data_IF_991880476299
#
_entry.id   IF_991880476299
#
_cell.length_a   1.000
_cell.length_b   1.000
_cell.length_c   1.000
_cell.angle_alpha   90.00
_cell.angle_beta   90.00
_cell.angle_gamma   90.00
#
_symmetry.space_group_name_H-M   'P 1'
#
loop_
_entity.id
_entity.type
_entity.pdbx_description
1 polymer ?
#
# COMPACT_ATOMS: atom_id res chain seq x y z
N UNK A 1 6.15 -22.45 -12.30
CA UNK A 1 6.10 -21.62 -10.92
C UNK A 1 4.15 -21.39 -11.06
N UNK A 2 3.84 -22.65 -9.82
CA UNK A 2 2.35 -22.22 -9.92
C UNK A 2 1.81 -20.87 -10.11
N UNK A 3 0.96 -20.74 -10.91
CA UNK A 3 0.27 -19.44 -11.07
C UNK A 3 -0.92 -19.90 -10.62
N UNK A 4 -1.75 -19.40 -9.49
CA UNK A 4 -2.83 -20.04 -8.80
C UNK A 4 -3.37 -19.52 -9.79
N UNK A 5 -4.97 -20.12 -9.86
CA UNK A 5 -6.39 -19.74 -10.71
C UNK A 5 -6.57 -18.67 -10.34
N UNK A 6 -6.39 -17.72 -11.19
CA UNK A 6 -7.40 -16.39 -11.42
C UNK A 6 -8.56 -16.68 -10.48
N UNK A 7 -9.32 -16.81 -9.46
CA UNK A 7 -10.62 -16.90 -8.58
C UNK A 7 -11.35 -15.41 -9.09
N UNK A 8 -12.72 -15.30 -10.20
CA UNK A 8 -12.86 -14.62 -10.53
C UNK A 8 -13.89 -13.62 -9.01
N UNK A 9 -13.36 -12.24 -8.92
CA UNK A 9 -13.77 -11.67 -7.87
C UNK A 9 -13.12 -11.61 -6.73
N UNK A 10 -11.57 -11.52 -7.41
CA UNK A 10 -10.20 -11.21 -6.14
C UNK A 10 -10.30 -10.13 -5.07
N UNK A 11 -11.05 -8.67 -5.95
CA UNK A 11 -10.60 -7.13 -5.65
C UNK A 11 -12.12 -6.84 -4.98
N UNK A 12 -11.82 -7.26 -3.96
CA UNK A 12 -13.07 -7.53 -2.55
C UNK A 12 -12.64 -6.27 -1.92
N UNK A 13 -12.02 -5.79 -1.59
CA UNK A 13 -11.91 -4.73 -0.19
C UNK A 13 -11.81 -3.52 -1.02
N UNK A 14 -12.36 -2.05 -0.93
CA UNK A 14 -12.52 -0.81 -1.36
C UNK A 14 -11.40 -0.51 -0.30
N UNK A 15 -10.70 0.07 -1.11
CA UNK A 15 -9.51 0.62 -0.48
C UNK A 15 -9.34 2.27 -0.56
N UNK A 16 -9.23 3.25 0.19
CA UNK A 16 -9.11 4.91 0.01
C UNK A 16 -7.53 4.67 -0.13
N UNK A 17 -7.09 5.15 -1.60
CA UNK A 17 -5.69 5.87 -1.88
C UNK A 17 -5.40 7.45 -1.08
N UNK A 18 -4.44 7.54 -0.52
CA UNK A 18 -4.31 8.72 0.03
C UNK A 18 -2.77 9.57 -0.37
N UNK A 19 -2.87 10.89 -0.55
CA UNK A 19 -1.79 11.39 -1.24
C UNK A 19 -0.69 12.06 -0.42
N UNK A 20 0.51 12.16 -0.50
CA UNK A 20 1.33 13.09 0.73
C UNK A 20 1.01 14.68 0.28
N UNK A 21 0.80 15.25 0.97
CA UNK A 21 0.32 16.66 0.52
C UNK A 21 1.81 17.73 1.28
N UNK A 22 3.02 18.15 1.14
CA UNK A 22 3.61 19.23 1.39
C UNK A 22 2.58 20.35 2.15
N UNK A 23 2.68 20.11 3.35
CA UNK A 23 2.59 21.40 4.51
C UNK A 23 3.73 21.78 4.53
N UNK A 24 4.18 23.25 4.86
CA UNK A 24 5.53 23.75 4.75
C UNK A 24 5.72 23.80 6.31
N UNK A 25 6.04 23.27 7.10
CA UNK A 25 5.91 23.25 8.65
C UNK A 25 7.57 23.38 9.26
N UNK A 26 7.32 24.68 8.53
CA UNK A 26 8.52 25.44 8.92
C UNK A 26 10.05 25.35 9.68
N UNK A 27 9.86 24.07 10.76
CA UNK A 27 10.45 24.09 11.71
C UNK A 27 11.14 22.33 11.74
N UNK A 28 11.89 22.22 10.42
CA UNK A 28 12.77 20.99 10.36
C UNK A 28 12.31 19.31 10.71
N UNK A 29 10.64 19.32 10.85
CA UNK A 29 10.32 17.91 10.93
C UNK A 29 8.92 17.81 9.78
N UNK A 30 9.70 17.14 8.62
CA UNK A 30 8.17 16.98 8.00
C UNK A 30 7.04 16.14 8.74
N UNK A 31 5.67 16.77 8.86
CA UNK A 31 4.84 16.42 8.64
C UNK A 31 4.20 16.05 7.68
N UNK A 32 4.07 15.04 7.21
CA UNK A 32 3.89 14.26 5.93
C UNK A 32 1.85 14.21 6.31
N UNK A 33 1.23 15.45 5.87
CA UNK A 33 -0.35 15.24 5.70
C UNK A 33 -0.97 13.84 4.39
N UNK A 34 -1.53 13.15 4.70
CA UNK A 34 -1.88 12.57 3.74
C UNK A 34 -3.58 12.74 3.27
N UNK A 35 -3.61 13.19 2.11
CA UNK A 35 -5.37 13.35 2.03
C UNK A 35 -5.75 12.03 1.08
N UNK A 36 -7.43 12.11 0.96
CA UNK A 36 -7.66 10.87 0.13
C UNK A 36 -8.03 11.44 -0.99
N UNK A 37 -7.40 10.92 -1.95
CA UNK A 37 -7.26 11.12 -3.50
C UNK A 37 -8.14 10.25 -4.36
N UNK A 38 -8.48 9.07 -4.46
CA UNK A 38 -9.91 8.12 -5.29
C UNK A 38 -9.97 6.63 -4.31
N UNK A 39 -10.80 6.18 -4.19
CA UNK A 39 -11.37 4.90 -3.82
C UNK A 39 -11.05 3.88 -4.90
N UNK A 40 -11.07 2.83 -4.58
CA UNK A 40 -10.77 1.62 -5.59
C UNK A 40 -10.92 0.40 -4.48
N UNK A 41 -10.73 -0.56 -5.82
CA UNK A 41 -11.06 -2.13 -5.05
C UNK A 41 -9.37 -2.72 -5.76
N UNK A 42 -9.42 -3.65 -4.26
CA UNK A 42 -8.29 -4.23 -4.67
C UNK A 42 -8.64 -5.30 -3.79
N UNK A 43 -7.56 -6.24 -3.81
CA UNK A 43 -7.19 -7.48 -3.06
C UNK A 43 -6.01 -7.17 -2.49
N UNK A 44 -6.17 -7.87 -1.14
CA UNK A 44 -5.00 -7.47 -0.11
C UNK A 44 -4.85 -8.85 0.29
N UNK A 45 -3.35 -9.09 0.32
CA UNK A 45 -2.79 -10.40 0.65
C UNK A 45 -1.54 -10.35 2.16
N UNK A 46 -1.56 -10.99 2.98
CA UNK A 46 -0.59 -10.69 3.49
C UNK A 46 0.50 -11.56 3.13
N UNK A 47 1.53 -11.21 2.45
CA UNK A 47 2.74 -12.23 2.29
C UNK A 47 3.75 -12.52 3.44
N UNK A 48 4.21 -11.35 4.62
CA UNK A 48 5.11 -11.79 5.58
C UNK A 48 4.84 -11.03 6.89
N UNK A 49 5.32 -11.07 7.58
CA UNK A 49 5.56 -10.42 9.26
C UNK A 49 7.12 -10.89 9.43
N UNK A 50 7.94 -10.10 9.17
CA UNK A 50 9.01 -9.85 9.83
C UNK A 50 9.06 -9.33 11.15
N UNK A 51 9.45 -9.17 12.40
CA UNK A 51 10.23 -8.49 13.57
C UNK A 51 11.38 -8.16 13.17
N UNK A 52 11.36 -6.95 12.85
CA UNK A 52 12.66 -6.20 12.53
C UNK A 52 13.34 -5.85 13.97
N UNK A 53 13.89 -6.12 13.99
CA UNK A 53 15.18 -5.28 15.27
C UNK A 53 15.50 -3.83 14.70
N UNK A 54 14.71 -2.98 14.48
CA UNK A 54 14.88 -1.80 14.28
C UNK A 54 15.58 -0.77 15.96
N UNK A 55 16.55 -0.44 15.87
CA UNK A 55 16.74 0.51 17.18
C UNK A 55 16.24 0.10 18.75
N UNK A 56 16.49 -1.15 18.69
CA UNK A 56 16.52 -2.08 20.11
C UNK A 56 14.76 -2.00 20.66
N UNK A 57 13.61 -1.53 19.71
CA UNK A 57 12.46 -2.01 19.80
C UNK A 57 11.74 -2.99 18.88
N UNK A 58 10.93 -3.64 19.28
CA UNK A 58 10.43 -4.88 18.41
C UNK A 58 9.28 -4.16 17.64
N UNK A 59 9.62 -3.90 16.44
CA UNK A 59 8.68 -3.22 15.37
C UNK A 59 7.98 -4.36 13.88
N UNK A 60 6.93 -5.15 14.26
CA UNK A 60 6.26 -5.57 13.91
C UNK A 60 5.99 -4.94 12.39
N UNK A 61 6.90 -5.18 11.47
CA UNK A 61 6.28 -4.85 9.79
C UNK A 61 5.65 -6.07 9.76
N UNK A 62 4.18 -5.54 9.20
CA UNK A 62 3.74 -6.62 8.53
C UNK A 62 3.01 -6.40 7.15
N UNK A 63 3.90 -7.35 6.27
CA UNK A 63 3.95 -6.99 4.70
C UNK A 63 2.66 -7.38 4.17
N UNK A 64 2.35 -6.44 2.82
CA UNK A 64 0.83 -7.00 2.13
C UNK A 64 0.89 -6.46 0.86
N UNK A 65 1.01 -7.96 0.03
CA UNK A 65 0.74 -7.48 -1.69
C UNK A 65 -0.74 -7.64 -2.05
N UNK A 66 -0.62 -5.84 -2.13
CA UNK A 66 -1.70 -5.17 -2.72
C UNK A 66 -2.23 -5.17 -4.27
N UNK A 67 -3.06 -5.92 -5.07
CA UNK A 67 -3.65 -6.35 -6.13
C UNK A 67 -4.69 -5.40 -6.83
N UNK A 68 -4.21 -4.35 -7.53
CA UNK A 68 -5.87 -3.87 -8.16
C UNK A 68 -5.64 -3.69 -9.81
N UNK A 69 -6.60 -3.09 -10.13
CA UNK A 69 -6.51 -2.66 -11.61
C UNK A 69 -5.01 -1.89 -11.71
N UNK A 70 -5.14 -2.01 -13.00
CA UNK A 70 -4.23 -0.92 -13.32
C UNK A 70 -4.40 0.59 -13.27
N UNK A 71 -3.31 1.39 -13.18
CA UNK A 71 -3.43 2.86 -12.41
C UNK A 71 -2.13 3.69 -12.90
N UNK A 72 -2.20 5.07 -13.14
CA UNK A 72 -0.77 6.03 -12.78
C UNK A 72 -0.80 6.18 -11.63
N UNK A 73 -2.07 6.80 -11.01
CA UNK A 73 -1.92 7.55 -9.84
C UNK A 73 -1.64 6.66 -8.34
N UNK A 74 -1.04 5.60 -8.53
CA UNK A 74 -0.08 4.75 -7.48
C UNK A 74 1.03 4.66 -8.07
N UNK A 75 1.77 4.97 -6.71
CA UNK A 75 3.22 5.27 -6.57
C UNK A 75 3.57 4.83 -5.54
N UNK A 76 4.97 4.54 -5.08
CA UNK A 76 5.84 4.76 -3.60
C UNK A 76 5.31 6.17 -2.85
N UNK A 77 5.46 6.07 -1.61
CA UNK A 77 4.76 7.48 -0.78
C UNK A 77 3.48 7.46 -0.77
N UNK A 78 2.75 7.11 -1.39
CA UNK A 78 1.49 7.10 -1.57
C UNK A 78 1.00 6.35 -0.17
N UNK A 79 -0.31 6.07 0.20
CA UNK A 79 -0.96 5.24 1.12
C UNK A 79 -2.08 4.66 0.79
N UNK A 80 -2.86 3.39 1.50
CA UNK A 80 -3.55 3.07 1.10
C UNK A 80 -4.31 2.71 2.51
N UNK A 81 -5.79 3.18 2.54
CA UNK A 81 -6.29 2.93 4.20
C UNK A 81 -7.65 2.33 3.59
N UNK A 82 -7.78 0.98 4.69
CA UNK A 82 -8.72 -0.14 4.56
C UNK A 82 -9.55 0.14 6.25
N UNK A 83 -10.62 1.34 6.28
CA UNK A 83 -11.16 1.83 7.52
C UNK A 83 -9.86 2.21 8.56
N UNK A 84 -9.76 1.38 9.46
CA UNK A 84 -8.67 1.88 10.63
C UNK A 84 -7.83 1.75 9.97
N UNK A 85 -7.03 0.99 9.24
CA UNK A 85 -5.58 -0.23 8.53
C UNK A 85 -5.05 0.72 7.97
N UNK A 86 -4.19 1.28 7.78
CA UNK A 86 -2.60 2.20 6.86
C UNK A 86 -1.92 1.49 6.62
N UNK A 87 -1.85 1.30 5.11
CA UNK A 87 -1.17 0.75 4.31
C UNK A 87 -0.19 1.49 3.45
N UNK A 88 1.54 1.71 4.22
CA UNK A 88 2.35 2.45 3.25
C UNK A 88 2.68 1.56 2.30
N UNK A 89 2.18 2.93 0.90
CA UNK A 89 3.20 1.77 -0.70
C UNK A 89 4.49 1.90 -0.40
N UNK A 90 5.57 0.87 -0.58
CA UNK A 90 6.90 0.96 -0.52
C UNK A 90 7.12 0.92 -2.41
N UNK A 91 6.10 -0.07 -2.82
CA UNK A 91 6.44 -0.29 -4.52
C UNK A 91 5.33 -0.62 -4.95
N UNK A 92 5.14 -0.54 -6.38
CA UNK A 92 4.45 -0.68 -7.28
C UNK A 92 4.51 -0.63 -8.52
N UNK A 93 4.28 -2.01 -9.25
CA UNK A 93 4.62 -2.40 -10.28
C UNK A 93 3.90 -3.44 -11.37
N UNK A 94 3.56 -3.54 -12.48
CA UNK A 94 3.16 -4.18 -13.54
C UNK A 94 4.33 -5.11 -13.97
N UNK A 95 3.80 -6.38 -13.69
CA UNK A 95 5.03 -7.38 -13.81
C UNK A 95 4.90 -8.11 -15.22
N UNK A 96 3.67 -7.95 -15.57
CA UNK A 96 3.45 -8.35 -16.68
C UNK A 96 3.49 -7.37 -17.92
N UNK A 97 4.15 -6.36 -17.60
CA UNK A 97 3.76 -5.18 -18.70
C UNK A 97 2.76 -4.42 -19.65
N UNK A 98 1.32 -5.74 -19.15
CA UNK A 98 0.02 -5.55 -19.67
C UNK A 98 -0.94 -4.27 -19.70
N UNK A 99 -0.43 -3.54 -18.60
CA UNK A 99 -1.56 -2.79 -18.19
C UNK A 99 -2.86 -2.74 -17.98
N UNK A 100 -3.20 -4.42 -17.61
CA UNK A 100 -4.25 -4.62 -17.00
C UNK A 100 -4.46 -4.75 -15.09
N UNK A 101 -3.17 -4.84 -14.19
CA UNK A 101 -3.21 -5.29 -13.00
C UNK A 101 -1.89 -4.33 -12.69
N UNK A 102 -2.38 -3.95 -11.21
CA UNK A 102 -1.15 -3.22 -10.68
C UNK A 102 -0.78 -3.91 -9.28
N UNK A 103 0.76 -4.37 -9.12
CA UNK A 103 0.65 -5.01 -7.82
C UNK A 103 1.19 -4.09 -7.04
N UNK A 104 0.93 -3.61 -5.78
CA UNK A 104 2.06 -2.78 -4.93
C UNK A 104 2.11 -3.83 -3.92
N UNK A 105 3.58 -3.44 -2.91
CA UNK A 105 3.91 -4.14 -2.07
C UNK A 105 3.81 -2.93 -1.01
N UNK A 106 3.12 -3.09 -0.21
CA UNK A 106 2.72 -2.29 1.23
C UNK A 106 2.92 -2.74 2.88
N UNK A 107 3.45 -2.01 3.86
CA UNK A 107 3.54 -2.37 4.81
C UNK A 107 2.45 -1.46 5.87
N UNK A 108 1.76 -2.59 6.76
CA UNK A 108 0.75 -1.50 7.74
C UNK A 108 1.77 -1.14 9.04
N UNK A 109 0.95 0.41 8.72
CA UNK A 109 1.75 1.10 9.93
C UNK A 109 0.22 1.49 10.44
N UNK A 110 1.14 1.59 11.90
CA UNK A 110 0.10 1.68 13.58
C UNK A 110 -0.11 3.38 13.11
N UNK A 111 -0.82 4.08 13.15
CA UNK A 111 -0.91 5.46 13.65
C UNK A 111 -0.62 6.03 14.84
#
# INVERSE_FOLDING_TARGET
MAQEPAVIGRMRRRLVLEAPVASPDGLGGATQVFEAVAALWAQVEWTSGTEAWRQGRPEQSRNYRITMRWRDDVDAGRRLRDGDRLFDIRSAADPDGARRRLICLAEEVTP
#
